data_IF_436155648196
#
_entry.id   IF_436155648196
#
_cell.length_a   1.000
_cell.length_b   1.000
_cell.length_c   1.000
_cell.angle_alpha   90.00
_cell.angle_beta   90.00
_cell.angle_gamma   90.00
#
_symmetry.space_group_name_H-M   'P 1'
#
loop_
_entity.id
_entity.type
_entity.pdbx_description
1 polymer ?
#
# COMPACT_ATOMS: atom_id res chain seq x y z
N UNK A 1 32.27 13.09 58.83
CA UNK A 1 32.43 13.84 57.75
C UNK A 1 32.08 12.56 56.76
N UNK A 2 31.43 12.09 56.01
CA UNK A 2 31.48 11.11 55.26
C UNK A 2 30.85 11.29 53.58
N UNK A 3 31.84 11.66 52.89
CA UNK A 3 31.61 11.72 51.76
C UNK A 3 30.38 10.34 50.90
N UNK A 4 29.29 10.72 50.45
CA UNK A 4 28.74 9.61 49.75
C UNK A 4 29.01 9.94 47.89
N UNK A 5 29.99 9.14 47.72
CA UNK A 5 30.10 9.03 45.87
C UNK A 5 28.61 8.47 45.35
N UNK A 6 27.99 9.00 44.82
CA UNK A 6 26.75 8.95 43.56
C UNK A 6 27.94 8.83 42.29
N UNK A 7 28.03 7.25 42.27
CA UNK A 7 27.81 7.00 40.55
C UNK A 7 26.63 6.48 40.08
N UNK A 8 26.92 7.66 38.97
CA UNK A 8 25.71 7.69 37.54
C UNK A 8 26.07 6.76 37.07
N UNK A 9 25.31 5.22 36.69
CA UNK A 9 25.16 4.54 35.66
C UNK A 9 24.67 5.44 34.42
N UNK A 10 25.24 5.42 33.45
CA UNK A 10 24.60 5.98 32.24
C UNK A 10 24.24 4.82 31.68
N UNK A 11 22.69 4.27 31.12
CA UNK A 11 22.63 3.35 30.23
C UNK A 11 23.01 4.00 29.16
N UNK A 12 23.74 3.50 28.32
CA UNK A 12 23.98 3.55 27.33
C UNK A 12 22.83 2.32 26.26
N UNK A 13 21.51 3.39 25.97
CA UNK A 13 20.37 2.55 24.71
C UNK A 13 21.53 2.40 23.71
N UNK A 14 22.07 1.17 23.33
CA UNK A 14 22.40 0.95 21.81
C UNK A 14 21.15 0.51 21.20
N UNK A 15 20.50 1.40 20.74
CA UNK A 15 20.20 2.00 19.14
C UNK A 15 20.78 0.83 18.10
N UNK A 16 20.07 -0.13 18.14
CA UNK A 16 20.90 -1.04 16.77
C UNK A 16 20.88 -0.26 15.69
N UNK A 17 21.30 0.07 15.13
CA UNK A 17 21.68 0.82 13.55
C UNK A 17 21.45 -0.52 12.62
N UNK A 18 20.36 -0.83 12.25
CA UNK A 18 20.39 -1.68 11.24
C UNK A 18 21.18 -1.23 9.87
N UNK A 19 22.40 -1.85 9.81
CA UNK A 19 23.17 -1.58 8.26
C UNK A 19 22.23 -1.88 7.74
N UNK A 20 21.60 -0.22 6.82
CA UNK A 20 20.88 -0.63 5.48
C UNK A 20 21.83 -1.00 4.70
N UNK A 21 21.58 -1.94 3.74
CA UNK A 21 22.50 -2.31 2.66
C UNK A 21 21.98 -1.10 1.52
N UNK A 22 23.18 -1.31 0.19
CA UNK A 22 22.55 -0.61 -0.86
C UNK A 22 21.19 -0.43 -1.21
N UNK A 23 20.58 0.61 -1.65
CA UNK A 23 19.53 0.83 -2.15
C UNK A 23 18.92 -0.22 -3.06
N UNK A 24 18.03 -0.98 -3.07
CA UNK A 24 17.16 -2.31 -3.94
C UNK A 24 18.46 -3.63 -4.11
N UNK A 25 18.78 -3.82 -2.80
CA UNK A 25 19.77 -5.22 -2.66
C UNK A 25 19.06 -5.34 -1.37
N UNK A 26 19.46 -6.94 -1.38
CA UNK A 26 19.16 -7.56 -0.36
C UNK A 26 20.47 -7.97 0.39
N UNK A 27 20.41 -7.57 1.89
CA UNK A 27 21.97 -8.36 2.56
C UNK A 27 21.91 -10.02 2.26
N UNK A 28 23.05 -10.32 2.77
CA UNK A 28 23.22 -11.64 2.63
C UNK A 28 22.48 -12.51 3.88
N UNK A 29 22.07 -11.64 4.95
CA UNK A 29 20.63 -12.23 6.14
C UNK A 29 19.49 -11.98 5.45
N UNK A 30 19.26 -11.18 5.09
CA UNK A 30 18.30 -11.03 4.62
C UNK A 30 17.57 -12.55 2.86
N UNK A 31 18.82 -12.74 2.12
CA UNK A 31 18.77 -13.35 1.60
C UNK A 31 18.14 -15.06 1.85
N UNK A 32 19.19 -15.36 3.01
CA UNK A 32 19.19 -16.27 3.79
C UNK A 32 17.88 -16.91 4.44
N UNK A 33 17.04 -15.63 4.97
CA UNK A 33 15.99 -15.22 6.02
C UNK A 33 14.66 -15.78 4.65
N UNK A 34 15.03 -15.60 3.57
CA UNK A 34 13.85 -16.06 2.24
C UNK A 34 13.34 -14.69 2.05
N UNK A 35 14.15 -13.36 2.15
CA UNK A 35 13.53 -12.27 1.45
C UNK A 35 13.63 -12.37 -0.14
N UNK A 36 12.71 -11.54 -0.96
CA UNK A 36 12.87 -11.67 -2.35
C UNK A 36 12.88 -10.44 -2.67
N UNK A 37 13.71 -9.77 -4.04
CA UNK A 37 13.48 -8.55 -4.00
C UNK A 37 12.57 -7.94 -4.76
N UNK A 38 11.94 -7.27 -4.72
CA UNK A 38 10.58 -7.04 -5.96
C UNK A 38 11.25 -6.07 -6.74
N UNK A 39 12.11 -5.16 -6.57
CA UNK A 39 12.48 -4.25 -7.12
C UNK A 39 14.21 -4.34 -7.45
N UNK A 40 14.93 -4.08 -8.65
CA UNK A 40 16.30 -4.04 -8.17
C UNK A 40 16.77 -2.68 -8.96
N UNK A 41 15.72 -1.69 -9.02
CA UNK A 41 16.70 -0.16 -9.07
C UNK A 41 16.29 0.12 -10.90
N UNK A 42 16.13 -1.00 -11.56
CA UNK A 42 16.26 -0.59 -13.07
C UNK A 42 15.38 -1.51 -13.89
N UNK A 43 14.81 -2.20 -13.22
CA UNK A 43 13.61 -3.22 -14.51
C UNK A 43 12.12 -3.31 -13.42
N UNK A 44 11.31 -3.41 -14.84
CA UNK A 44 10.00 -3.76 -14.11
C UNK A 44 9.88 -5.39 -13.80
N UNK A 45 10.79 -6.15 -13.95
CA UNK A 45 10.71 -7.41 -14.10
C UNK A 45 9.51 -8.32 -12.89
N UNK A 46 9.53 -7.77 -11.72
CA UNK A 46 8.55 -8.34 -11.47
C UNK A 46 7.21 -7.32 -11.07
N UNK A 47 6.96 -6.66 -12.02
CA UNK A 47 5.79 -5.58 -12.08
C UNK A 47 4.95 -5.71 -13.31
N UNK A 48 4.21 -5.90 -13.44
CA UNK A 48 3.21 -5.62 -14.61
C UNK A 48 1.78 -4.98 -14.99
N UNK A 49 0.82 -4.91 -15.80
CA UNK A 49 -0.60 -4.88 -15.62
C UNK A 49 -1.02 -6.38 -15.75
N UNK A 50 -2.06 -7.25 -14.95
CA UNK A 50 -2.36 -8.38 -15.06
C UNK A 50 -2.87 -8.70 -16.51
N UNK A 51 -3.84 -7.80 -17.07
CA UNK A 51 -3.78 -8.24 -18.41
C UNK A 51 -3.01 -8.26 -19.67
N UNK A 52 -2.05 -6.89 -19.46
CA UNK A 52 -1.11 -7.06 -20.93
C UNK A 52 0.57 -7.61 -20.34
N UNK A 53 0.18 -8.17 -19.14
CA UNK A 53 1.74 -8.78 -18.76
C UNK A 53 2.82 -7.84 -19.28
N UNK A 54 2.51 -6.55 -19.25
CA UNK A 54 3.93 -5.47 -19.38
C UNK A 54 3.76 -4.10 -18.49
N UNK A 55 4.65 -3.61 -18.21
CA UNK A 55 3.76 -2.29 -17.30
C UNK A 55 2.78 -1.60 -17.74
N UNK A 56 1.97 -0.61 -16.56
CA UNK A 56 0.64 -0.08 -17.43
C UNK A 56 0.98 1.54 -17.95
N UNK A 57 1.24 1.66 -19.21
CA UNK A 57 1.40 2.93 -20.04
C UNK A 57 2.62 3.41 -19.69
N UNK A 58 1.52 4.57 -19.15
CA UNK A 58 2.81 5.95 -18.58
C UNK A 58 2.13 6.18 -17.33
N UNK A 59 1.39 5.07 -16.53
CA UNK A 59 1.16 5.26 -15.25
C UNK A 59 2.09 5.27 -14.31
N UNK A 60 3.32 4.66 -14.65
CA UNK A 60 4.91 4.02 -13.68
C UNK A 60 6.07 4.41 -14.76
N UNK A 61 6.94 4.98 -13.98
CA UNK A 61 8.10 5.06 -14.77
C UNK A 61 8.93 4.64 -13.67
N UNK A 62 10.59 4.31 -13.92
CA UNK A 62 11.30 3.94 -13.06
C UNK A 62 12.40 5.36 -13.07
N UNK A 63 12.81 6.02 -12.37
CA UNK A 63 13.42 7.86 -12.00
C UNK A 63 13.92 7.42 -10.68
N UNK A 64 15.39 7.78 -10.72
CA UNK A 64 16.61 7.89 -9.49
C UNK A 64 16.59 6.42 -9.27
N UNK A 65 16.41 5.39 -9.38
CA UNK A 65 16.57 4.03 -9.18
C UNK A 65 15.32 3.86 -7.90
N UNK A 66 13.85 4.62 -8.47
CA UNK A 66 12.47 4.26 -7.51
C UNK A 66 11.46 3.73 -9.09
N UNK A 67 10.76 2.79 -8.61
CA UNK A 67 9.35 2.96 -9.06
C UNK A 67 8.17 4.43 -9.14
N UNK A 68 8.60 5.19 -9.93
CA UNK A 68 7.27 6.03 -10.07
C UNK A 68 6.26 6.35 -10.13
N UNK A 69 4.90 6.48 -9.73
CA UNK A 69 3.47 6.66 -9.69
C UNK A 69 3.79 7.89 -10.74
N UNK A 70 3.54 8.11 -11.88
CA UNK A 70 3.08 9.14 -12.44
C UNK A 70 2.40 10.07 -11.97
N UNK A 71 2.13 11.31 -12.07
CA UNK A 71 0.97 12.21 -12.28
C UNK A 71 0.30 12.83 -13.64
N UNK A 72 -0.87 12.92 -13.50
CA UNK A 72 -1.80 13.13 -14.35
C UNK A 72 -1.31 11.93 -15.87
N UNK A 73 -1.07 10.85 -16.00
CA UNK A 73 -0.69 9.53 -16.58
C UNK A 73 -2.36 9.51 -17.88
N UNK A 74 -1.92 9.05 -18.94
CA UNK A 74 -2.75 9.28 -19.62
C UNK A 74 -4.31 8.40 -19.55
N UNK A 75 -4.06 7.32 -18.29
CA UNK A 75 -4.86 6.04 -17.84
C UNK A 75 -4.02 5.90 -16.49
N UNK A 76 -5.20 6.47 -15.59
CA UNK A 76 -4.31 5.90 -13.76
C UNK A 76 -4.68 4.96 -13.72
N UNK A 77 -3.59 3.53 -13.86
CA UNK A 77 -3.61 2.05 -13.43
C UNK A 77 -2.34 1.74 -12.66
N UNK A 78 -2.84 0.78 -11.47
CA UNK A 78 -1.83 0.51 -10.72
C UNK A 78 -1.09 -0.46 -11.20
N UNK A 79 0.21 -0.04 -10.59
CA UNK A 79 1.23 -1.61 -11.09
C UNK A 79 1.41 -2.75 -9.96
N UNK A 80 1.04 -4.06 -10.93
CA UNK A 80 0.80 -5.05 -9.90
C UNK A 80 2.17 -6.03 -9.80
N UNK A 81 2.32 -6.63 -8.64
CA UNK A 81 3.15 -7.77 -8.52
C UNK A 81 2.86 -9.11 -9.44
N UNK A 82 4.16 -9.34 -10.52
CA UNK A 82 3.64 -10.61 -11.45
C UNK A 82 3.28 -11.69 -10.82
N UNK A 83 3.59 -11.93 -9.50
CA UNK A 83 3.37 -13.09 -8.71
C UNK A 83 2.35 -12.70 -7.58
N UNK A 84 1.51 -13.83 -7.08
CA UNK A 84 0.66 -14.21 -6.07
C UNK A 84 1.30 -14.34 -4.49
N UNK A 85 1.06 -13.74 -3.42
CA UNK A 85 1.34 -13.74 -2.27
C UNK A 85 0.09 -14.42 -1.50
N UNK A 86 0.39 -15.21 -0.42
CA UNK A 86 -0.43 -15.80 0.81
C UNK A 86 -0.14 -15.04 1.89
N UNK A 87 0.40 -15.91 2.70
CA UNK A 87 0.51 -14.85 4.02
C UNK A 87 2.04 -14.54 3.33
N UNK A 88 1.82 -12.98 3.97
CA UNK A 88 3.73 -12.15 3.78
C UNK A 88 4.02 -11.06 4.55
N UNK A 89 5.27 -11.09 4.73
CA UNK A 89 5.66 -9.78 5.30
C UNK A 89 6.73 -9.23 4.19
N UNK A 90 5.70 -7.72 4.12
CA UNK A 90 6.45 -6.78 2.86
C UNK A 90 7.09 -5.75 3.25
N UNK A 91 8.17 -5.24 3.01
CA UNK A 91 8.74 -3.96 3.33
C UNK A 91 9.26 -2.97 1.96
N UNK A 92 9.33 -1.93 2.18
CA UNK A 92 9.26 -0.77 1.13
C UNK A 92 9.72 0.36 2.05
N UNK A 93 10.60 1.25 0.86
CA UNK A 93 10.43 2.54 1.36
C UNK A 93 9.76 3.77 -0.01
N UNK A 94 9.17 4.62 0.97
CA UNK A 94 8.24 5.28 -0.30
C UNK A 94 8.22 6.77 0.43
N UNK A 95 8.15 7.62 -0.44
CA UNK A 95 8.31 8.84 -0.34
C UNK A 95 6.69 9.25 -1.48
N UNK A 96 6.03 10.59 -1.08
CA UNK A 96 4.84 11.50 -2.22
C UNK A 96 5.07 12.60 -2.09
N UNK A 97 4.94 13.05 -3.44
CA UNK A 97 4.85 14.74 -3.60
C UNK A 97 3.88 15.21 -2.80
N UNK A 98 3.77 17.01 -2.66
CA UNK A 98 2.69 17.81 -1.86
C UNK A 98 1.48 17.50 -1.77
N UNK A 99 0.70 17.35 -1.40
CA UNK A 99 -0.63 16.57 -1.68
C UNK A 99 -1.20 15.31 -2.25
N UNK A 100 0.03 14.78 -2.11
CA UNK A 100 -0.23 13.71 -2.97
C UNK A 100 -0.77 12.35 -2.17
N UNK A 101 -1.51 11.62 -3.12
CA UNK A 101 -2.14 10.22 -2.45
C UNK A 101 -1.76 8.93 -3.23
N UNK A 102 -1.44 7.51 -2.45
CA UNK A 102 -0.79 6.51 -3.29
C UNK A 102 -1.28 5.37 -2.14
N UNK A 103 -0.78 4.32 -2.33
CA UNK A 103 -1.23 3.17 -1.47
C UNK A 103 -0.86 2.16 -2.29
N UNK A 104 -0.23 1.08 -0.80
CA UNK A 104 0.24 -0.37 -1.61
C UNK A 104 -1.27 -1.23 -1.22
N UNK A 105 -2.46 -1.73 -2.22
CA UNK A 105 -3.67 -2.85 -2.01
C UNK A 105 -3.17 -4.44 -2.06
N UNK A 106 -3.62 -4.96 -1.10
CA UNK A 106 -3.14 -6.26 -0.84
C UNK A 106 -4.33 -7.33 -0.65
N UNK A 107 -4.32 -8.49 -0.56
CA UNK A 107 -5.69 -9.59 -0.59
C UNK A 107 -6.49 -8.91 -1.93
N UNK A 108 -5.73 -8.62 -2.87
CA UNK A 108 -6.83 -8.26 -4.51
C UNK A 108 -7.56 -9.01 -4.65
N UNK A 109 -8.63 -9.21 -5.01
CA UNK A 109 -9.91 -9.87 -5.48
C UNK A 109 -10.55 -10.10 -6.84
N UNK A 110 -9.94 -8.52 -7.52
CA UNK A 110 -10.46 -8.23 -8.42
C UNK A 110 -10.50 -6.65 -8.88
N UNK A 111 -10.54 -6.30 -10.39
CA UNK A 111 -10.37 -4.90 -10.60
C UNK A 111 -11.64 -4.80 -11.87
N UNK A 112 -11.91 -3.26 -11.10
CA UNK A 112 -13.32 -2.91 -11.62
C UNK A 112 -12.34 -1.81 -12.54
N UNK A 113 -13.50 -0.80 -13.54
CA UNK A 113 -13.17 -0.09 -14.38
C UNK A 113 -13.97 1.48 -13.67
N UNK A 114 -13.85 2.37 -13.18
CA UNK A 114 -15.02 3.26 -13.44
C UNK A 114 -15.11 4.09 -14.83
N UNK A 115 -16.36 3.96 -14.85
CA UNK A 115 -16.09 5.02 -16.31
C UNK A 115 -16.88 6.48 -16.00
N UNK A 116 -16.80 7.51 -16.28
CA UNK A 116 -17.10 8.80 -16.56
C UNK A 116 -16.79 10.06 -15.38
N UNK A 117 -16.80 11.12 -15.85
CA UNK A 117 -16.18 12.12 -14.52
C UNK A 117 -17.25 12.04 -13.40
N UNK A 118 -18.37 11.89 -12.75
CA UNK A 118 -19.40 11.81 -11.90
C UNK A 118 -19.36 10.58 -12.11
N UNK A 119 -18.99 9.04 -11.77
CA UNK A 119 -19.12 7.97 -11.01
C UNK A 119 -20.37 7.86 -9.69
N UNK A 120 -21.73 8.00 -10.65
CA UNK A 120 -22.88 8.33 -9.41
C UNK A 120 -22.64 7.22 -8.59
N UNK A 121 -22.57 7.42 -7.57
CA UNK A 121 -22.27 6.79 -6.23
C UNK A 121 -21.67 5.37 -6.29
N UNK A 122 -20.40 4.77 -5.91
CA UNK A 122 -19.83 3.63 -6.17
C UNK A 122 -20.45 2.39 -6.40
N UNK A 123 -21.83 2.28 -5.64
CA UNK A 123 -22.64 1.23 -5.78
C UNK A 123 -23.57 1.04 -7.00
N UNK A 124 -23.67 1.78 -8.15
CA UNK A 124 -23.93 2.13 -8.95
C UNK A 124 -22.99 1.84 -9.84
N UNK A 125 -22.04 2.28 -10.02
CA UNK A 125 -20.85 1.43 -10.48
C UNK A 125 -20.34 0.05 -10.80
N UNK A 126 -20.59 -0.34 -9.40
CA UNK A 126 -20.24 -1.61 -9.06
C UNK A 126 -21.04 -2.24 -9.92
N UNK A 127 -22.27 -1.87 -9.79
CA UNK A 127 -23.49 -3.20 -10.52
C UNK A 127 -23.41 -3.26 -11.76
N UNK A 128 -22.82 -1.96 -11.80
CA UNK A 128 -22.87 -1.85 -13.76
C UNK A 128 -21.92 -2.62 -14.42
N UNK A 129 -20.63 -3.05 -13.42
CA UNK A 129 -19.30 -3.63 -13.55
C UNK A 129 -18.82 -3.48 -14.92
N UNK A 130 -18.31 -2.94 -15.52
CA UNK A 130 -17.33 -3.33 -16.55
C UNK A 130 -15.92 -3.82 -15.60
N UNK A 131 -16.13 -5.05 -15.75
CA UNK A 131 -14.82 -5.83 -15.47
C UNK A 131 -13.98 -6.09 -16.17
N UNK A 132 -14.24 -5.92 -17.50
CA UNK A 132 -13.66 -5.60 -18.36
C UNK A 132 -12.81 -4.36 -18.60
N UNK A 133 -11.51 -4.10 -18.78
CA UNK A 133 -10.73 -2.77 -19.12
C UNK A 133 -11.43 -2.60 -20.37
N UNK A 134 -11.56 -1.21 -20.18
CA UNK A 134 -11.95 -0.95 -21.74
C UNK A 134 -10.24 -0.62 -22.59
N UNK A 135 -10.58 -0.85 -24.16
CA UNK A 135 -9.27 -0.46 -24.89
C UNK A 135 -8.66 0.99 -24.62
N UNK A 136 -9.61 1.69 -24.83
CA UNK A 136 -10.00 3.10 -25.45
C UNK A 136 -10.51 3.81 -24.04
N UNK A 137 -10.02 5.20 -23.74
CA UNK A 137 -10.81 5.56 -22.84
C UNK A 137 -10.97 7.06 -23.44
N UNK A 138 -12.68 7.27 -23.72
CA UNK A 138 -13.44 8.65 -23.91
C UNK A 138 -13.57 9.71 -23.17
N UNK A 139 -13.47 9.30 -21.80
CA UNK A 139 -13.26 10.28 -20.92
C UNK A 139 -12.52 9.79 -19.24
N UNK A 140 -11.78 9.84 -19.05
CA UNK A 140 -10.93 9.98 -17.89
C UNK A 140 -11.33 8.78 -16.71
N UNK A 141 -11.53 7.60 -17.53
CA UNK A 141 -11.95 6.42 -16.26
C UNK A 141 -11.17 6.53 -15.62
N UNK A 142 -11.37 5.50 -14.23
CA UNK A 142 -10.01 5.39 -13.13
C UNK A 142 -10.32 3.87 -13.06
N UNK A 143 -9.21 2.99 -12.87
CA UNK A 143 -9.17 1.56 -12.67
C UNK A 143 -9.57 1.89 -11.26
N UNK A 144 -10.28 0.93 -10.11
CA UNK A 144 -10.49 0.48 -8.98
C UNK A 144 -10.04 -0.93 -8.93
N UNK A 145 -8.91 -0.73 -7.69
CA UNK A 145 -8.48 -2.27 -7.54
C UNK A 145 -9.14 -2.95 -6.46
N UNK A 146 -10.17 -3.80 -6.24
CA UNK A 146 -10.60 -4.30 -5.17
C UNK A 146 -10.20 -5.27 -4.32
N UNK A 147 -9.09 -4.33 -3.27
CA UNK A 147 -8.35 -5.22 -2.20
C UNK A 147 -8.24 -4.15 -0.81
N UNK A 148 -7.67 -4.91 0.05
CA UNK A 148 -7.32 -3.50 1.40
C UNK A 148 -6.25 -2.97 0.46
N UNK A 149 -6.36 -1.76 1.33
CA UNK A 149 -4.91 -0.86 1.36
C UNK A 149 -4.29 -0.26 2.40
N UNK A 150 -3.01 -0.29 2.76
CA UNK A 150 -2.12 0.57 3.07
C UNK A 150 -2.06 1.65 2.69
N UNK A 151 -2.53 3.06 3.46
CA UNK A 151 -2.42 4.37 3.02
C UNK A 151 -1.63 5.27 2.67
N UNK A 152 -1.29 5.76 2.12
CA UNK A 152 0.07 6.46 1.99
C UNK A 152 -0.49 8.41 1.34
N UNK A 153 -0.22 9.31 2.20
CA UNK A 153 -0.85 10.28 1.92
C UNK A 153 0.03 11.62 2.52
N UNK A 154 -0.16 12.35 1.85
CA UNK A 154 0.32 14.02 2.43
C UNK A 154 -1.26 14.32 3.83
N UNK A 155 -0.82 13.81 4.73
CA UNK A 155 -2.19 13.42 5.90
C UNK A 155 -2.13 15.77 6.47
N UNK A 156 -1.13 16.41 6.09
CA UNK A 156 -1.35 17.74 6.25
C UNK A 156 -2.31 18.73 4.98
N UNK A 157 -1.90 18.06 3.81
CA UNK A 157 -2.84 18.49 2.63
C UNK A 157 -3.25 18.32 1.62
N UNK A 158 -3.34 16.92 1.57
CA UNK A 158 -4.43 15.85 0.80
C UNK A 158 -5.81 15.95 1.06
N UNK A 159 -6.65 16.40 -0.03
CA UNK A 159 -8.03 17.17 0.76
C UNK A 159 -8.84 15.88 1.24
N UNK A 160 -8.66 14.48 0.97
CA UNK A 160 -9.38 13.26 1.28
C UNK A 160 -8.67 12.86 2.87
N UNK A 161 -7.23 13.06 3.25
CA UNK A 161 -7.33 13.20 4.93
C UNK A 161 -7.75 14.20 5.27
N UNK A 162 -7.39 15.25 4.43
CA UNK A 162 -8.27 16.16 5.38
C UNK A 162 -9.73 16.41 5.32
N UNK A 163 -10.51 16.28 4.56
CA UNK A 163 -12.11 15.91 4.57
C UNK A 163 -13.09 14.63 5.56
N UNK A 164 -12.18 13.57 5.10
CA UNK A 164 -12.31 12.37 5.12
C UNK A 164 -11.91 11.18 7.07
N UNK A 165 -10.76 12.10 7.09
CA UNK A 165 -10.50 12.14 8.83
C UNK A 165 -9.39 11.02 9.12
N UNK A 166 -8.75 10.24 10.20
CA UNK A 166 -7.87 9.98 10.39
C UNK A 166 -8.20 8.55 9.82
N UNK A 167 -9.31 7.94 9.17
CA UNK A 167 -9.18 6.49 8.48
C UNK A 167 -9.05 6.33 6.48
N UNK A 168 -8.43 7.92 6.95
CA UNK A 168 -7.56 8.30 5.18
C UNK A 168 -6.46 8.81 5.01
N UNK A 169 -5.65 8.89 6.32
CA UNK A 169 -4.32 9.31 6.54
C UNK A 169 -3.55 7.82 6.65
N UNK A 170 -2.53 7.71 6.48
CA UNK A 170 -0.92 7.11 6.34
C UNK A 170 -1.27 6.05 7.07
N UNK A 171 -0.86 4.98 6.47
CA UNK A 171 -0.46 4.02 7.27
C UNK A 171 -1.98 3.25 7.77
N UNK A 172 -3.45 4.32 7.43
CA UNK A 172 -4.79 3.52 7.84
C UNK A 172 -5.27 2.26 7.05
N UNK A 173 -5.66 1.11 7.51
CA UNK A 173 -6.37 0.00 6.47
C UNK A 173 -7.68 1.40 6.14
N UNK A 174 -7.35 1.48 5.00
CA UNK A 174 -8.34 2.81 4.00
C UNK A 174 -9.36 2.79 4.20
N UNK A 175 -10.32 3.67 5.23
CA UNK A 175 -11.84 4.15 5.15
C UNK A 175 -12.43 2.81 6.29
N UNK A 176 -11.38 2.09 6.81
CA UNK A 176 -11.86 0.96 7.49
C UNK A 176 -10.99 1.40 9.32
N UNK A 177 -9.70 1.35 9.22
CA UNK A 177 -9.38 1.72 10.97
C UNK A 177 -8.32 2.52 10.25
N UNK A 178 -8.64 3.54 11.38
CA UNK A 178 -7.52 4.75 11.40
C UNK A 178 -5.96 3.75 11.73
N UNK A 179 -4.85 4.33 11.31
CA UNK A 179 -3.32 4.51 12.33
C UNK A 179 -3.28 4.72 13.73
N UNK A 180 -2.98 4.57 14.36
CA UNK A 180 -2.53 5.23 15.86
C UNK A 180 -0.91 5.69 15.49
N UNK A 181 -0.64 6.59 16.61
CA UNK A 181 0.96 6.76 16.66
C UNK A 181 1.73 7.25 15.70
N UNK A 182 1.11 7.75 14.59
CA UNK A 182 2.12 7.80 13.27
C UNK A 182 2.93 8.84 13.06
N UNK A 183 4.37 8.85 12.76
CA UNK A 183 5.02 10.00 12.69
C UNK A 183 5.25 9.90 11.33
N UNK A 184 4.82 9.89 10.41
CA UNK A 184 5.51 10.06 9.25
C UNK A 184 6.44 11.35 8.68
N UNK A 185 7.56 11.05 8.09
CA UNK A 185 8.05 11.99 7.78
C UNK A 185 7.96 13.20 6.59
N UNK A 186 8.08 14.19 7.22
CA UNK A 186 7.64 14.97 5.69
C UNK A 186 8.02 15.04 4.32
N UNK A 187 6.74 15.24 3.98
CA UNK A 187 6.48 15.19 2.66
C UNK A 187 7.88 15.43 1.75
N UNK A 188 7.81 14.69 0.63
CA UNK A 188 9.47 14.49 -0.22
C UNK A 188 10.45 13.45 0.35
N UNK A 189 10.50 13.40 1.82
CA UNK A 189 11.37 12.40 2.59
C UNK A 189 10.77 10.73 2.55
N UNK A 190 11.92 10.24 2.41
CA UNK A 190 11.29 8.73 2.48
C UNK A 190 10.82 8.07 3.96
N UNK A 191 9.66 7.71 3.84
CA UNK A 191 8.93 6.63 5.30
C UNK A 191 9.64 5.09 4.62
N UNK A 192 9.81 4.59 5.78
CA UNK A 192 9.72 3.18 5.54
C UNK A 192 8.54 2.54 6.56
N UNK A 193 7.93 1.56 5.33
CA UNK A 193 6.79 0.65 6.08
C UNK A 193 6.80 -0.45 6.03
N UNK A 194 6.06 -1.47 6.39
CA UNK A 194 6.11 -2.48 6.74
C UNK A 194 5.05 -3.24 6.94
N UNK A 195 3.94 -4.59 5.84
CA UNK A 195 3.27 -5.20 5.84
C UNK A 195 3.08 -6.59 6.51
N UNK A 196 2.53 -7.02 7.47
CA UNK A 196 2.49 -8.24 7.86
C UNK A 196 1.11 -8.66 7.61
N UNK A 197 1.06 -9.70 6.80
CA UNK A 197 -0.59 -10.26 6.46
C UNK A 197 -0.53 -11.96 7.20
N UNK A 198 -1.30 -12.31 7.72
CA UNK A 198 -1.33 -13.94 8.76
C UNK A 198 -2.50 -14.15 8.12
N UNK A 199 -2.96 -14.53 7.57
CA UNK A 199 -4.28 -15.42 7.49
C UNK A 199 -5.28 -14.06 7.02
N UNK A 200 -6.04 -13.93 8.31
CA UNK A 200 -6.98 -12.64 8.57
C UNK A 200 -6.58 -11.77 9.51
N UNK A 201 -5.15 -11.83 9.86
CA UNK A 201 -4.24 -10.67 10.83
C UNK A 201 -3.98 -10.04 9.83
N UNK A 202 -3.88 -8.55 10.13
CA UNK A 202 -2.80 -7.90 9.37
C UNK A 202 -2.21 -6.94 10.30
N UNK A 203 -1.04 -6.31 10.08
CA UNK A 203 -0.01 -5.06 11.17
C UNK A 203 0.69 -4.67 9.69
N UNK A 204 0.00 -3.21 10.27
CA UNK A 204 0.96 -1.86 9.31
C UNK A 204 1.64 -1.97 10.34
N UNK A 205 3.05 -1.15 9.51
CA UNK A 205 4.13 -0.86 10.50
C UNK A 205 4.72 0.51 9.54
N UNK A 206 4.83 1.83 10.14
CA UNK A 206 5.76 3.05 9.59
C UNK A 206 6.76 3.69 10.44
N UNK A 207 8.28 3.29 9.85
CA UNK A 207 9.24 4.21 10.85
C UNK A 207 9.44 3.05 11.75
N UNK A 208 9.59 1.65 11.80
CA UNK A 208 9.87 0.94 12.80
C UNK A 208 8.62 0.48 13.42
N UNK A 209 7.73 1.25 13.75
CA UNK A 209 6.33 1.25 14.77
C UNK A 209 5.09 0.49 14.25
N UNK A 210 5.11 -0.20 15.23
CA UNK A 210 3.38 -0.86 14.55
C UNK A 210 2.33 0.27 14.84
N UNK A 211 1.32 1.00 13.83
CA UNK A 211 0.69 1.73 13.86
C UNK A 211 -1.00 1.15 13.75
N UNK A 212 -0.76 0.00 13.19
CA UNK A 212 -2.26 -0.59 13.26
C UNK A 212 -1.92 -2.07 13.67
N UNK A 213 -3.22 -3.05 14.05
CA UNK A 213 -2.77 -4.21 14.54
C UNK A 213 -4.97 -4.62 13.98
N UNK A 214 -5.01 -5.71 12.90
CA UNK A 214 -6.08 -5.64 12.83
C UNK A 214 -6.65 -6.91 11.86
N UNK A 215 -7.91 -7.11 12.37
CA UNK A 215 -8.11 -8.25 11.52
C UNK A 215 -9.41 -8.15 10.32
N UNK A 216 -9.04 -8.84 9.49
CA UNK A 216 -9.80 -8.70 7.98
C UNK A 216 -10.98 -9.65 8.03
N UNK A 217 -11.65 -9.81 9.36
CA UNK A 217 -12.90 -10.84 9.32
C UNK A 217 -14.06 -10.15 11.04
N UNK A 218 -12.93 -8.94 11.15
CA UNK A 218 -13.55 -8.02 12.57
C UNK A 218 -14.71 -7.35 11.87
N UNK A 219 -15.86 -7.19 12.82
CA UNK A 219 -17.28 -6.61 12.37
C UNK A 219 -17.07 -5.14 11.31
N UNK A 220 -16.44 -4.72 11.72
CA UNK A 220 -15.75 -3.31 11.05
C UNK A 220 -15.93 -3.66 9.72
N UNK A 221 -15.34 -4.20 9.28
CA UNK A 221 -14.73 -4.88 7.62
C UNK A 221 -16.19 -4.82 7.48
N UNK A 222 -17.13 -5.62 7.83
CA UNK A 222 -17.92 -5.92 7.05
C UNK A 222 -18.86 -5.16 7.13
N UNK A 223 -19.19 -4.29 8.14
CA UNK A 223 -19.74 -2.49 8.01
C UNK A 223 -19.59 -1.84 7.52
N UNK A 224 -18.01 -1.77 7.14
CA UNK A 224 -17.30 -0.47 6.36
C UNK A 224 -17.79 -0.83 4.92
N UNK A 225 -17.54 -1.71 4.70
CA UNK A 225 -17.55 -3.00 3.08
C UNK A 225 -19.31 -2.52 2.40
N UNK A 226 -19.88 -2.86 3.62
CA UNK A 226 -21.74 -2.75 3.73
C UNK A 226 -22.06 -0.98 3.09
N UNK A 227 -21.23 -0.21 3.76
CA UNK A 227 -21.56 1.06 3.71
C UNK A 227 -20.63 1.56 2.41
N UNK A 228 -19.83 0.73 2.03
CA UNK A 228 -18.72 1.44 0.73
C UNK A 228 -19.89 0.81 -0.20
N UNK A 229 -20.37 -0.15 -0.50
CA UNK A 229 -20.07 -0.98 -1.65
C UNK A 229 -21.41 -1.45 -1.76
N UNK A 230 -22.18 -1.59 -0.66
CA UNK A 230 -23.77 -2.38 -0.48
C UNK A 230 -23.56 -3.78 -0.15
N UNK A 231 -24.29 -3.93 0.97
CA UNK A 231 -24.44 -5.03 1.57
C UNK A 231 -24.66 -5.90 0.42
N UNK A 232 -23.83 -7.13 0.24
CA UNK A 232 -24.48 -8.27 -0.74
C UNK A 232 -24.02 -8.07 -1.99
N UNK A 233 -23.41 -6.59 -2.74
CA UNK A 233 -22.92 -6.18 -3.73
C UNK A 233 -21.89 -7.18 -4.02
N UNK A 234 -21.78 -8.00 -5.20
CA UNK A 234 -20.47 -8.15 -5.80
C UNK A 234 -19.08 -8.22 -5.28
N UNK A 235 -18.53 -6.79 -5.07
CA UNK A 235 -17.72 -6.37 -4.41
C UNK A 235 -17.73 -6.69 -2.81
N UNK A 236 -18.79 -6.46 -2.31
CA UNK A 236 -18.79 -7.27 -0.69
C UNK A 236 -18.50 -8.38 -0.70
N UNK A 237 -19.23 -9.45 -1.39
CA UNK A 237 -18.71 -10.47 -1.48
C UNK A 237 -18.01 -11.23 -1.49
N UNK A 238 -17.14 -10.42 -2.36
CA UNK A 238 -15.56 -10.39 -2.83
C UNK A 238 -14.56 -10.53 -1.52
N UNK A 239 -14.76 -9.27 -1.09
CA UNK A 239 -13.89 -8.69 0.31
C UNK A 239 -14.37 -9.49 1.68
N UNK A 240 -15.64 -9.82 1.91
CA UNK A 240 -16.20 -10.10 3.07
C UNK A 240 -16.71 -11.64 3.02
N UNK A 241 -17.32 -12.12 1.63
CA UNK A 241 -18.16 -13.73 2.17
C UNK A 241 -16.78 -14.59 1.41
N UNK A 242 -16.27 -14.47 0.75
CA UNK A 242 -15.55 -15.18 -0.40
C UNK A 242 -14.39 -14.59 -0.59
N UNK A 243 -13.16 -14.40 0.33
CA UNK A 243 -12.36 -13.39 -0.08
C UNK A 243 -10.89 -14.47 -0.11
N UNK A 244 -10.30 -14.50 -1.37
CA UNK A 244 -8.86 -15.04 -1.85
C UNK A 244 -8.21 -15.03 -0.86
N UNK A 245 -7.35 -15.86 -0.57
CA UNK A 245 -6.25 -15.43 0.39
C UNK A 245 -4.73 -15.73 -0.26
N UNK A 246 -4.57 -16.06 -1.79
CA UNK A 246 -3.46 -16.03 -2.47
C UNK A 246 -3.53 -14.77 -3.71
N UNK A 247 -3.16 -13.56 -3.86
CA UNK A 247 -3.74 -12.63 -4.59
C UNK A 247 -2.07 -11.80 -4.70
N UNK A 248 -2.47 -11.10 -5.93
CA UNK A 248 -1.19 -10.00 -6.03
C UNK A 248 -1.33 -8.83 -5.16
N UNK A 249 -0.64 -8.92 -5.07
CA UNK A 249 -0.10 -6.68 -4.18
C UNK A 249 -0.32 -5.60 -5.49
N UNK A 250 -0.50 -4.63 -5.13
CA UNK A 250 -0.54 -3.36 -6.31
C UNK A 250 0.17 -2.05 -5.97
N UNK A 251 0.68 -1.24 -6.57
CA UNK A 251 1.69 -0.07 -5.76
C UNK A 251 0.21 0.87 -6.92
N UNK A 252 -0.45 1.36 -5.81
CA UNK A 252 -1.42 2.68 -6.22
C UNK A 252 -1.25 3.52 -7.42
N UNK A 253 -1.31 4.23 -8.62
CA UNK A 253 -1.39 5.22 -8.86
C UNK A 253 -3.02 6.19 -8.44
N UNK A 254 -2.78 7.40 -8.10
CA UNK A 254 -3.82 8.15 -7.72
C UNK A 254 -3.64 9.64 -8.25
N UNK A 255 -3.37 9.30 -9.35
CA UNK A 255 -3.33 10.86 -10.22
C UNK A 255 -1.74 11.71 -9.69
N UNK A 256 -1.00 11.40 -8.58
CA UNK A 256 0.07 11.96 -8.15
C UNK A 256 1.16 11.33 -8.16
N UNK A 257 2.29 11.93 -7.76
CA UNK A 257 3.54 11.51 -7.60
C UNK A 257 4.24 11.20 -6.51
N UNK A 258 4.57 9.51 -6.57
CA UNK A 258 4.90 8.95 -5.60
C UNK A 258 5.99 7.93 -5.59
N UNK A 259 6.88 7.68 -5.00
CA UNK A 259 8.66 7.20 -5.18
C UNK A 259 8.47 5.96 -4.42
N UNK A 260 8.87 4.62 -4.83
CA UNK A 260 9.06 3.13 -4.04
C UNK A 260 10.47 2.67 -4.80
N UNK A 261 11.14 2.13 -3.32
CA UNK A 261 12.11 1.77 -3.48
C UNK A 261 12.14 0.71 -2.34
N UNK A 262 13.32 0.04 -2.62
CA UNK A 262 14.11 -1.28 -1.65
C UNK A 262 12.46 -2.24 -0.94
N UNK A 263 11.88 -2.59 -2.13
CA UNK A 263 10.80 -3.50 -2.16
C UNK A 263 11.12 -4.38 -2.08
N UNK A 264 10.81 -5.53 -0.83
CA UNK A 264 11.43 -6.99 -0.72
C UNK A 264 10.17 -7.03 -0.12
N UNK A 265 10.02 -8.46 -0.09
CA UNK A 265 8.92 -9.67 0.15
C UNK A 265 9.29 -10.84 0.88
N UNK A 266 9.13 -11.12 2.04
CA UNK A 266 9.13 -13.13 2.70
C UNK A 266 7.50 -13.49 2.56
N UNK A 267 7.38 -14.90 2.03
CA UNK A 267 6.31 -15.70 2.61
C UNK A 267 6.64 -16.46 3.77
N UNK A 268 5.36 -16.40 4.86
CA UNK A 268 5.60 -16.70 6.03
C UNK A 268 4.50 -18.10 5.72
N UNK A 269 5.04 -19.22 6.62
CA UNK A 269 4.45 -20.55 6.88
C UNK A 269 3.31 -19.91 8.07
#
# INVERSE_FOLDING_TARGET
>A
MILRTCCALALCAAGSAYLRGADNQLTAEEKKAGWILLFDGHSFDNWEDPTKKSPPGDSFTIEDGCLKATSHPKLGEDLFSSRTWGDFDLQWDWKIAPRGNSGVKYRIQDRIWLTGQHAPRFEDTVNAAERNRPTARPDRGQEYVVGFEYQMTDDTANPDALHNGPKHRTAALYDIFPAVNTEPRPVGEFNHSELIVRGKHVEHWLNGRKVLDARLDAPEIAEGMAKRWGAGSPVYDLLVNQPRTRCQISLQNHDDNAWFKNIKIKELE
#
